data_IF_120933001885
#
_entry.id   IF_120933001885
#
_cell.length_a   1.000
_cell.length_b   1.000
_cell.length_c   1.000
_cell.angle_alpha   90.00
_cell.angle_beta   90.00
_cell.angle_gamma   90.00
#
_symmetry.space_group_name_H-M   'P 1'
#
loop_
_entity.id
_entity.type
_entity.pdbx_description
1 polymer ?
#
# COMPACT_ATOMS: atom_id res chain seq x y z
N UNK A 1 -8.55 12.61 13.35
CA UNK A 1 -8.83 11.23 12.93
C UNK A 1 -7.62 10.92 12.25
N UNK A 2 -6.41 10.00 12.10
CA UNK A 2 -5.53 9.15 11.11
C UNK A 2 -6.05 9.22 10.30
N UNK A 3 -5.12 9.76 9.40
CA UNK A 3 -5.81 9.43 7.70
C UNK A 3 -5.51 8.22 7.11
N UNK A 4 -6.18 7.83 5.95
CA UNK A 4 -5.70 6.59 5.67
C UNK A 4 -5.02 6.68 4.82
N UNK A 5 -3.53 5.95 4.76
CA UNK A 5 -2.03 6.00 3.93
C UNK A 5 -1.95 4.47 3.55
N UNK A 6 -1.41 4.76 2.56
CA UNK A 6 -0.40 3.24 1.94
C UNK A 6 0.48 3.35 1.12
N UNK A 7 1.71 2.71 1.98
CA UNK A 7 3.32 2.99 1.55
C UNK A 7 3.48 2.01 0.87
N UNK A 8 4.65 1.23 0.26
CA UNK A 8 5.12 0.69 -0.25
C UNK A 8 7.04 0.58 -0.17
N UNK A 9 7.45 -0.67 0.43
CA UNK A 9 8.69 -1.04 0.27
C UNK A 9 9.37 -1.94 0.07
N UNK A 10 10.64 -1.59 -1.39
CA UNK A 10 11.21 -2.77 -1.70
C UNK A 10 12.52 -3.15 -1.22
N UNK A 11 12.58 -4.57 -0.68
CA UNK A 11 13.63 -4.79 0.42
C UNK A 11 15.00 -5.28 -1.06
N UNK A 12 15.91 -5.61 -0.65
CA UNK A 12 16.97 -5.53 -1.89
C UNK A 12 16.87 -7.54 -1.91
N UNK A 13 16.02 -8.48 -1.63
CA UNK A 13 15.62 -9.60 -1.90
C UNK A 13 14.71 -9.34 -3.26
N UNK A 14 13.82 -8.06 -3.31
CA UNK A 14 13.28 -7.72 -4.45
C UNK A 14 11.61 -8.23 -4.33
N UNK A 15 11.67 -8.08 -3.10
CA UNK A 15 10.08 -8.06 -2.28
C UNK A 15 9.57 -7.46 -1.95
N UNK A 16 8.46 -6.31 -2.35
CA UNK A 16 7.74 -5.70 -2.07
C UNK A 16 6.54 -5.30 -1.16
N UNK A 17 6.92 -4.73 -0.22
CA UNK A 17 6.36 -5.08 1.02
C UNK A 17 5.35 -3.37 1.06
N UNK A 18 3.55 -3.80 0.78
CA UNK A 18 2.45 -2.79 0.50
C UNK A 18 1.97 -2.56 2.24
N UNK A 19 2.10 -1.80 2.77
CA UNK A 19 1.60 -1.56 3.97
C UNK A 19 0.34 -0.41 4.14
N UNK A 20 -0.72 -0.96 4.75
CA UNK A 20 -1.54 -0.03 5.11
C UNK A 20 -1.90 0.50 6.12
N UNK A 21 -2.04 1.83 6.74
CA UNK A 21 -2.71 2.00 7.88
C UNK A 21 -3.82 2.73 7.65
N UNK A 22 -5.15 2.34 8.47
CA UNK A 22 -6.23 3.47 8.73
C UNK A 22 -6.73 3.43 9.65
N UNK A 23 -6.40 3.55 11.29
CA UNK A 23 -6.75 3.43 12.26
C UNK A 23 -7.49 3.56 12.58
N UNK A 24 -8.98 2.50 13.61
CA UNK A 24 -8.22 1.77 14.51
C UNK A 24 -7.67 0.88 14.32
N UNK A 25 -8.87 0.10 13.14
CA UNK A 25 -8.00 -0.95 12.53
C UNK A 25 -8.05 -1.78 11.35
N UNK A 26 -7.37 -0.77 10.58
CA UNK A 26 -6.93 -0.70 9.19
C UNK A 26 -7.76 -1.26 8.66
N UNK A 27 -9.06 -0.54 8.45
CA UNK A 27 -10.42 -1.05 7.69
C UNK A 27 -10.30 -0.71 6.15
N UNK A 28 -10.95 -2.08 5.38
CA UNK A 28 -10.77 -1.34 3.52
C UNK A 28 -11.49 -0.46 2.96
N UNK A 29 -10.85 0.78 3.42
CA UNK A 29 -11.88 1.65 2.94
C UNK A 29 -11.08 1.98 1.29
N UNK A 30 -12.35 3.00 0.58
CA UNK A 30 -12.02 3.01 -0.65
C UNK A 30 -10.57 4.04 -0.60
N UNK A 31 -10.23 4.57 0.36
CA UNK A 31 -8.81 4.68 0.09
C UNK A 31 -7.70 4.13 0.22
N UNK A 32 -7.89 3.13 0.71
CA UNK A 32 -7.06 1.91 0.66
C UNK A 32 -6.60 1.10 -0.47
N UNK A 33 -8.19 0.83 -1.13
CA UNK A 33 -8.21 0.24 -2.37
C UNK A 33 -7.66 1.24 -3.73
N UNK A 34 -7.77 2.05 -3.55
CA UNK A 34 -6.99 3.00 -4.45
C UNK A 34 -5.64 2.97 -4.02
N UNK A 35 -5.04 3.32 -3.07
CA UNK A 35 -3.66 3.66 -2.89
C UNK A 35 -2.95 2.05 -3.31
N UNK A 36 -3.18 0.73 -2.68
CA UNK A 36 -2.92 -0.86 -3.20
C UNK A 36 -3.18 -0.73 -4.73
N UNK A 37 -4.04 -0.22 -5.62
CA UNK A 37 -4.01 -0.56 -6.94
C UNK A 37 -2.79 0.10 -7.24
N UNK A 38 -2.71 1.57 -7.26
CA UNK A 38 -1.47 2.13 -7.65
C UNK A 38 0.15 1.89 -6.60
N UNK A 39 0.36 1.03 -5.68
CA UNK A 39 1.31 0.60 -5.15
C UNK A 39 1.67 -0.97 -6.17
N UNK A 40 0.55 -1.83 -6.54
CA UNK A 40 0.31 -2.88 -6.68
C UNK A 40 1.10 -2.75 -8.60
N UNK A 41 -0.02 -1.74 -9.03
CA UNK A 41 0.82 -1.35 -10.13
C UNK A 41 2.17 -1.19 -10.44
N UNK A 42 2.72 -0.27 -9.28
CA UNK A 42 4.46 0.25 -9.54
C UNK A 42 5.12 -1.52 -9.36
N UNK A 43 4.56 -2.48 -8.03
CA UNK A 43 5.46 -3.65 -8.28
C UNK A 43 5.46 -4.54 -9.16
N UNK A 44 4.07 -4.37 -9.39
CA UNK A 44 4.20 -5.39 -10.97
C UNK A 44 4.21 -5.11 -12.50
N UNK A 45 4.39 -3.85 -12.39
CA UNK A 45 5.27 -3.20 -13.55
C UNK A 45 6.30 -3.11 -13.36
N UNK A 46 7.30 -4.37 -13.65
CA UNK A 46 8.39 -4.43 -13.57
C UNK A 46 8.69 -3.19 -15.15
N UNK A 47 10.25 -2.75 -15.13
CA UNK A 47 10.19 -1.66 -16.39
C UNK A 47 10.98 -2.66 -16.84
#
# INVERSE_FOLDING_TARGET
MAKAKVTMEVGNDGVAVITFVNPPVNALAIQIFAGLKEKWNEAAHEK
#
